data_IF_162948211563
#
_entry.id   IF_162948211563
#
_cell.length_a   1.000
_cell.length_b   1.000
_cell.length_c   1.000
_cell.angle_alpha   90.00
_cell.angle_beta   90.00
_cell.angle_gamma   90.00
#
_symmetry.space_group_name_H-M   'P 1'
#
loop_
_entity.id
_entity.type
_entity.pdbx_description
1 polymer ?
#
# COMPACT_ATOMS: atom_id res chain seq x y z
N UNK A 1 46.62 -73.57 -5.91
CA UNK A 1 45.38 -72.68 -6.37
C UNK A 1 45.32 -71.78 -5.43
N UNK A 2 45.65 -70.65 -5.36
CA UNK A 2 45.53 -69.55 -4.07
C UNK A 2 44.84 -69.52 -3.39
N UNK A 3 45.06 -70.09 -2.03
CA UNK A 3 44.12 -68.98 -0.85
C UNK A 3 43.71 -67.56 -0.47
N UNK A 4 42.93 -67.10 -0.57
CA UNK A 4 42.48 -65.79 -0.27
C UNK A 4 41.67 -66.13 1.38
N UNK A 5 42.55 -65.37 2.18
CA UNK A 5 42.12 -64.75 3.66
C UNK A 5 40.92 -63.33 2.93
N UNK A 6 40.15 -63.16 3.74
CA UNK A 6 39.01 -62.43 3.89
C UNK A 6 39.00 -61.73 5.30
N UNK A 7 39.79 -60.66 5.61
CA UNK A 7 39.65 -60.17 7.08
C UNK A 7 38.72 -59.77 7.15
N UNK A 8 37.87 -59.68 8.64
CA UNK A 8 36.63 -59.57 9.52
C UNK A 8 37.04 -58.18 10.19
N UNK A 9 36.64 -57.25 9.60
CA UNK A 9 36.72 -55.88 10.27
C UNK A 9 35.52 -55.27 11.44
N UNK A 10 35.39 -54.87 12.74
CA UNK A 10 35.11 -54.97 13.52
C UNK A 10 33.83 -53.30 12.97
N UNK A 11 32.89 -53.29 13.83
CA UNK A 11 32.04 -51.84 13.54
C UNK A 11 32.78 -50.42 13.93
N UNK A 12 32.81 -49.99 12.92
CA UNK A 12 32.96 -48.39 13.21
C UNK A 12 31.91 -47.82 14.22
N UNK A 13 32.27 -46.88 15.25
CA UNK A 13 31.34 -46.02 16.01
C UNK A 13 30.96 -44.55 15.07
N UNK A 14 30.22 -44.47 14.41
CA UNK A 14 29.40 -43.00 14.07
C UNK A 14 29.67 -41.63 15.00
N UNK A 15 30.76 -40.85 14.58
CA UNK A 15 30.54 -39.56 15.66
C UNK A 15 29.53 -38.73 15.55
N UNK A 16 28.74 -38.33 16.57
CA UNK A 16 27.80 -37.98 16.91
C UNK A 16 28.06 -36.10 16.66
N UNK A 17 26.64 -35.95 15.90
CA UNK A 17 27.12 -34.63 15.54
C UNK A 17 26.98 -33.68 16.34
N UNK A 18 28.10 -32.46 16.45
CA UNK A 18 28.42 -31.67 17.33
C UNK A 18 27.53 -30.54 17.31
N UNK A 19 26.18 -30.21 18.05
CA UNK A 19 25.41 -29.25 18.01
C UNK A 19 26.15 -28.14 17.64
N UNK A 20 25.26 -27.55 16.51
CA UNK A 20 26.06 -25.99 15.97
C UNK A 20 24.78 -25.25 16.55
N UNK A 21 25.29 -23.95 17.29
CA UNK A 21 24.32 -23.40 18.35
C UNK A 21 23.68 -22.26 16.96
N UNK A 22 22.53 -22.25 16.63
CA UNK A 22 21.65 -21.53 15.48
C UNK A 22 21.93 -19.99 15.86
N UNK A 23 22.92 -19.31 15.40
CA UNK A 23 23.40 -18.11 15.56
C UNK A 23 21.93 -17.08 14.82
N UNK A 24 20.63 -17.15 15.51
CA UNK A 24 19.51 -15.66 14.86
C UNK A 24 20.63 -14.47 15.01
N UNK A 25 20.77 -14.18 13.87
CA UNK A 25 20.80 -12.19 13.95
C UNK A 25 21.63 -12.62 11.94
N UNK A 26 20.67 -12.31 11.23
CA UNK A 26 21.13 -12.46 9.79
C UNK A 26 20.66 -10.78 9.62
N UNK A 27 21.40 -10.01 9.78
CA UNK A 27 21.56 -8.54 9.84
C UNK A 27 21.31 -8.42 8.15
N UNK A 28 20.54 -8.39 7.35
CA UNK A 28 20.53 -8.37 5.81
C UNK A 28 21.19 -6.87 5.51
N UNK A 29 22.39 -6.77 4.74
CA UNK A 29 22.83 -5.62 4.49
C UNK A 29 21.97 -4.59 4.13
N UNK A 30 21.71 -3.10 4.59
CA UNK A 30 21.13 -2.23 3.50
C UNK A 30 21.20 -2.25 2.11
N UNK A 31 20.32 -2.32 1.41
CA UNK A 31 20.46 -1.77 -0.17
C UNK A 31 20.19 -0.46 -0.19
N UNK A 32 21.47 -0.18 -0.84
CA UNK A 32 21.81 1.41 -1.28
C UNK A 32 21.01 1.72 -2.57
N UNK A 33 20.14 1.85 -2.68
CA UNK A 33 19.38 2.40 -4.16
C UNK A 33 20.28 3.51 -4.64
N UNK A 34 21.07 2.72 -5.49
CA UNK A 34 21.97 3.70 -6.78
C UNK A 34 21.29 5.22 -7.21
N UNK A 35 22.02 5.85 -6.66
CA UNK A 35 21.42 7.56 -6.64
C UNK A 35 20.51 7.80 -7.82
N UNK A 36 19.14 7.93 -8.00
CA UNK A 36 18.87 8.65 -9.34
C UNK A 36 19.93 10.24 -9.54
N UNK A 37 19.97 9.74 -10.44
CA UNK A 37 20.81 10.77 -10.84
C UNK A 37 20.36 12.41 -11.74
N UNK A 38 18.69 11.74 -11.90
CA UNK A 38 17.80 12.33 -12.71
C UNK A 38 17.26 13.60 -11.18
N UNK A 39 17.43 14.97 -11.90
CA UNK A 39 17.30 16.17 -11.31
C UNK A 39 15.78 16.33 -11.24
N UNK A 40 15.06 16.80 -10.05
CA UNK A 40 13.48 17.22 -10.05
C UNK A 40 12.88 17.88 -11.45
N UNK A 41 13.28 18.55 -12.13
CA UNK A 41 12.69 18.71 -13.37
C UNK A 41 13.04 17.90 -14.68
N UNK A 42 13.78 16.91 -14.39
CA UNK A 42 13.33 15.78 -15.37
C UNK A 42 12.78 14.78 -14.75
N UNK A 43 12.71 14.84 -13.72
CA UNK A 43 11.62 13.32 -12.61
C UNK A 43 10.14 14.17 -13.14
N UNK A 44 9.88 15.31 -12.87
CA UNK A 44 8.68 16.17 -13.60
C UNK A 44 8.72 16.06 -15.15
N UNK A 45 9.49 16.04 -16.30
CA UNK A 45 9.21 16.10 -17.32
C UNK A 45 8.43 14.70 -17.40
N UNK A 46 9.38 13.83 -16.90
CA UNK A 46 8.92 12.58 -17.78
C UNK A 46 7.67 11.35 -16.51
N UNK A 47 7.15 12.69 -15.77
CA UNK A 47 5.63 12.55 -15.09
C UNK A 47 4.64 13.41 -15.94
N UNK A 48 4.92 14.25 -16.47
CA UNK A 48 4.22 15.52 -17.20
C UNK A 48 3.94 14.08 -18.77
N UNK A 49 4.95 13.58 -19.16
CA UNK A 49 4.55 12.90 -20.48
C UNK A 49 4.06 11.58 -20.17
N UNK A 50 4.01 10.99 -19.29
CA UNK A 50 3.11 9.87 -18.60
C UNK A 50 1.70 10.09 -18.39
N UNK A 51 1.74 11.21 -17.33
CA UNK A 51 0.28 11.71 -17.44
C UNK A 51 -0.20 12.49 -18.92
N UNK A 52 0.65 12.47 -20.07
CA UNK A 52 -0.47 12.48 -21.05
C UNK A 52 -1.49 11.86 -21.49
N UNK A 53 -1.71 10.53 -21.57
CA UNK A 53 -2.55 9.08 -21.48
C UNK A 53 -3.80 10.03 -20.73
N UNK A 54 -3.23 10.24 -19.26
CA UNK A 54 -4.59 10.75 -18.27
C UNK A 54 -5.28 11.61 -18.65
N UNK A 55 -4.74 12.35 -19.35
CA UNK A 55 -5.20 13.67 -19.28
C UNK A 55 -6.62 13.81 -20.85
N UNK A 56 -6.14 12.71 -22.02
CA UNK A 56 -7.06 12.39 -22.79
C UNK A 56 -8.07 11.76 -22.60
N UNK A 57 -8.01 10.57 -21.08
CA UNK A 57 -8.59 9.59 -20.79
C UNK A 57 -9.83 11.16 -19.84
N UNK A 58 -8.98 11.89 -19.09
CA UNK A 58 -9.87 12.96 -18.65
C UNK A 58 -11.05 13.19 -19.24
N UNK A 59 -10.58 14.02 -20.01
CA UNK A 59 -11.21 14.72 -21.93
C UNK A 59 -12.03 13.87 -22.15
N UNK A 60 -12.01 12.53 -22.31
CA UNK A 60 -13.05 11.59 -23.15
C UNK A 60 -14.03 11.24 -21.92
N UNK A 61 -13.68 11.11 -20.86
CA UNK A 61 -14.90 10.80 -19.71
C UNK A 61 -15.48 12.00 -19.64
N UNK A 62 -15.09 12.95 -19.79
CA UNK A 62 -15.69 14.62 -19.26
C UNK A 62 -16.75 14.47 -20.63
N UNK A 63 -16.40 14.48 -21.98
CA UNK A 63 -17.30 14.50 -23.18
C UNK A 63 -18.22 13.35 -23.15
N UNK A 64 -17.86 12.13 -22.43
CA UNK A 64 -18.95 10.66 -22.31
C UNK A 64 -19.84 10.76 -21.62
N UNK A 65 -19.64 11.34 -20.56
CA UNK A 65 -20.41 11.13 -19.26
C UNK A 65 -20.54 12.19 -18.72
N UNK A 66 -21.60 13.28 -18.67
CA UNK A 66 -21.56 14.67 -18.86
C UNK A 66 -22.05 14.52 -16.85
N UNK A 67 -21.36 14.47 -16.02
CA UNK A 67 -21.51 14.97 -14.66
C UNK A 67 -22.29 16.24 -14.67
N UNK A 68 -22.11 16.55 -13.61
CA UNK A 68 -22.59 18.14 -13.34
C UNK A 68 -21.75 19.28 -13.14
N UNK A 69 -20.44 18.59 -12.72
CA UNK A 69 -19.16 19.56 -12.83
C UNK A 69 -18.27 18.62 -12.98
N UNK A 70 -18.01 18.09 -14.08
CA UNK A 70 -17.20 17.40 -15.06
C UNK A 70 -15.46 17.90 -14.69
N UNK A 71 -15.15 18.79 -14.36
CA UNK A 71 -14.08 19.31 -14.24
C UNK A 71 -13.43 19.33 -12.77
N UNK A 72 -14.47 18.96 -11.63
CA UNK A 72 -14.42 19.09 -10.19
C UNK A 72 -13.85 17.45 -9.74
N UNK A 73 -13.15 17.73 -8.96
CA UNK A 73 -12.36 16.47 -8.38
C UNK A 73 -12.30 16.63 -6.33
N UNK A 74 -12.73 15.36 -5.87
CA UNK A 74 -12.71 15.28 -4.22
C UNK A 74 -11.51 13.77 -4.16
N UNK A 75 -10.83 14.25 -3.88
CA UNK A 75 -9.31 13.50 -3.50
C UNK A 75 -9.43 12.93 -2.21
N UNK A 76 -9.32 11.98 -2.05
CA UNK A 76 -9.63 11.27 -0.58
C UNK A 76 -8.17 9.80 -0.19
N UNK A 77 -6.82 10.60 0.60
CA UNK A 77 -6.18 9.78 0.52
C UNK A 77 -5.98 8.92 2.17
N UNK A 78 -5.75 7.77 1.51
CA UNK A 78 -5.14 6.35 2.78
C UNK A 78 -3.84 7.00 2.47
N UNK A 79 -3.27 7.91 2.92
CA UNK A 79 -1.67 7.81 3.54
C UNK A 79 -0.54 6.83 3.42
N UNK A 80 -1.40 6.02 4.88
CA UNK A 80 -1.04 4.42 5.07
C UNK A 80 -1.44 3.82 4.39
N UNK A 81 -1.50 3.26 3.31
CA UNK A 81 -1.84 2.17 2.50
C UNK A 81 -0.93 2.63 0.78
N UNK A 82 -1.08 4.12 0.96
CA UNK A 82 -0.17 4.59 -0.43
C UNK A 82 1.36 3.82 0.25
N UNK A 83 1.39 4.72 1.45
CA UNK A 83 3.38 4.56 1.59
C UNK A 83 3.86 3.31 1.93
N UNK A 84 2.60 2.58 2.37
CA UNK A 84 3.34 1.14 2.57
C UNK A 84 3.69 0.25 1.68
N UNK A 85 2.27 0.47 0.60
CA UNK A 85 2.36 -0.47 -0.81
C UNK A 85 3.38 0.65 -1.45
N UNK A 86 3.68 1.82 -1.66
CA UNK A 86 5.16 2.11 -2.50
C UNK A 86 6.39 1.88 -1.75
N UNK A 87 6.66 1.50 -0.21
CA UNK A 87 7.67 0.88 0.21
C UNK A 87 8.26 -0.47 -0.38
N UNK A 88 6.80 -1.08 -0.38
CA UNK A 88 7.10 -2.86 -1.08
C UNK A 88 7.18 -2.69 -2.64
N UNK A 89 6.99 -1.54 -3.44
CA UNK A 89 6.94 -1.60 -4.52
C UNK A 89 8.40 -1.63 -5.06
N UNK A 90 8.63 -0.42 -4.27
CA UNK A 90 10.25 -0.07 -4.13
C UNK A 90 11.41 -1.26 -3.95
N UNK A 91 11.01 -2.16 -3.14
CA UNK A 91 11.23 -3.39 -2.98
C UNK A 91 11.48 -4.44 -3.84
N UNK A 92 10.34 -4.55 -4.85
CA UNK A 92 9.67 -4.93 -5.98
C UNK A 92 10.71 -4.75 -6.70
N UNK A 93 10.94 -3.66 -7.12
CA UNK A 93 12.04 -3.18 -8.57
C UNK A 93 13.22 -2.96 -7.80
N UNK A 94 13.93 -3.14 -6.46
CA UNK A 94 15.49 -2.54 -6.64
C UNK A 94 16.39 -2.96 -5.65
N UNK A 95 14.79 -4.31 -5.04
CA UNK A 95 15.44 -5.35 -4.02
C UNK A 95 15.17 -6.47 -4.40
N UNK A 96 15.35 -6.80 -6.05
CA UNK A 96 14.68 -8.06 -6.51
C UNK A 96 13.36 -9.03 -6.16
N UNK A 97 12.67 -8.36 -5.29
CA UNK A 97 11.63 -9.01 -4.98
C UNK A 97 12.13 -9.14 -3.15
N UNK A 98 12.78 -9.44 -2.60
CA UNK A 98 13.12 -9.06 -1.20
C UNK A 98 12.66 -7.92 -0.12
N UNK A 99 11.32 -8.51 0.25
CA UNK A 99 10.39 -7.41 0.81
C UNK A 99 10.87 -7.45 2.68
N UNK A 100 11.81 -8.16 2.87
CA UNK A 100 12.75 -7.81 3.93
C UNK A 100 14.00 -6.62 3.79
N UNK A 101 14.34 -6.22 2.74
CA UNK A 101 15.32 -5.38 2.37
C UNK A 101 14.65 -3.83 3.03
N UNK A 102 16.04 -3.54 3.62
CA UNK A 102 15.91 -1.90 3.87
C UNK A 102 16.82 -1.19 3.56
N UNK A 103 16.39 -0.28 2.61
CA UNK A 103 17.16 0.94 2.53
C UNK A 103 17.49 2.02 3.15
N UNK A 104 18.93 2.03 2.75
CA UNK A 104 19.47 3.51 3.73
C UNK A 104 20.38 4.20 2.74
N UNK A 105 19.81 5.76 2.88
CA UNK A 105 19.10 6.27 3.51
C UNK A 105 17.29 5.93 2.75
N UNK A 106 16.31 5.62 3.74
CA UNK A 106 15.18 5.42 3.54
C UNK A 106 14.49 6.19 2.13
N UNK A 107 14.51 5.63 0.80
CA UNK A 107 13.61 6.75 0.02
C UNK A 107 12.40 7.35 0.93
N UNK A 108 12.14 8.92 0.32
CA UNK A 108 10.97 9.60 0.54
C UNK A 108 10.22 9.36 -0.71
N UNK A 109 8.63 9.58 -0.46
CA UNK A 109 7.58 9.66 -0.84
C UNK A 109 7.12 11.42 -1.63
N UNK A 110 7.50 11.36 -2.75
CA UNK A 110 7.23 12.66 -3.04
C UNK A 110 5.71 13.02 -3.42
N UNK A 111 5.21 13.64 -3.00
CA UNK A 111 3.63 14.03 -2.40
C UNK A 111 3.22 14.96 -3.39
N UNK A 112 4.32 15.98 -3.60
CA UNK A 112 4.00 17.40 -4.75
C UNK A 112 3.78 16.55 -6.12
N UNK A 113 4.58 15.44 -6.47
CA UNK A 113 4.32 14.69 -7.95
C UNK A 113 3.26 13.77 -7.76
N UNK A 114 3.14 13.54 -6.12
CA UNK A 114 2.05 12.17 -6.18
C UNK A 114 0.48 13.35 -5.98
N UNK A 115 0.35 14.23 -5.63
CA UNK A 115 -0.80 14.81 -6.10
C UNK A 115 -0.97 15.64 -6.84
N UNK A 116 0.16 16.09 -7.87
CA UNK A 116 -0.33 16.41 -9.47
C UNK A 116 -0.61 15.35 -10.37
N UNK A 117 -0.18 13.62 -9.66
CA UNK A 117 -1.07 12.29 -10.40
C UNK A 117 -2.88 12.52 -10.21
N UNK A 118 -2.73 12.86 -8.94
CA UNK A 118 -4.37 12.52 -8.51
C UNK A 118 -5.36 14.09 -8.64
N UNK A 119 -4.43 15.09 -9.43
CA UNK A 119 -5.61 16.29 -9.55
C UNK A 119 -5.24 16.45 -11.07
N UNK A 120 -4.24 16.18 -11.80
CA UNK A 120 -3.82 16.20 -13.66
C UNK A 120 -4.72 17.71 -13.76
N UNK A 121 -4.67 19.03 -12.92
CA UNK A 121 -5.02 20.13 -13.49
C UNK A 121 -6.34 20.91 -13.38
N UNK A 122 -6.73 19.48 -12.49
CA UNK A 122 -8.52 19.69 -12.48
C UNK A 122 -8.99 20.24 -11.36
N UNK A 123 -9.89 20.73 -11.03
CA UNK A 123 -10.66 22.14 -10.11
C UNK A 123 -10.43 20.84 -8.90
N UNK A 124 -9.86 21.62 -7.94
CA UNK A 124 -10.21 21.03 -6.73
C UNK A 124 -11.21 21.38 -5.74
N UNK A 125 -12.18 20.46 -5.36
CA UNK A 125 -13.10 20.55 -4.44
C UNK A 125 -13.11 20.09 -3.30
N UNK A 126 -12.41 19.17 -3.03
CA UNK A 126 -12.20 18.45 -1.79
C UNK A 126 -10.62 17.86 -2.33
N UNK A 127 -9.74 17.97 -0.69
CA UNK A 127 -8.73 17.77 -0.66
C UNK A 127 -8.43 16.31 0.89
N UNK A 128 -8.77 15.60 0.64
CA UNK A 128 -8.43 15.02 2.38
C UNK A 128 -7.62 13.50 2.12
N UNK A 129 -6.61 13.43 3.62
CA UNK A 129 -5.70 12.71 4.23
C UNK A 129 -6.12 11.87 5.17
N UNK A 130 -6.46 10.72 4.98
CA UNK A 130 -6.18 10.00 6.84
C UNK A 130 -5.20 9.67 6.17
N UNK A 131 -4.49 9.54 7.86
CA UNK A 131 -3.05 9.51 8.13
C UNK A 131 -2.89 8.47 9.66
N UNK A 132 -2.26 7.62 10.11
CA UNK A 132 -1.96 7.42 11.60
C UNK A 132 -0.42 7.63 11.84
N UNK A 133 -0.40 8.19 13.55
CA UNK A 133 0.98 7.88 14.12
C UNK A 133 1.08 7.14 14.86
N UNK A 134 2.19 6.67 15.27
CA UNK A 134 2.54 6.26 16.68
C UNK A 134 2.77 6.79 17.36
N UNK A 135 1.77 7.11 19.26
CA UNK A 135 1.93 7.62 20.14
C UNK A 135 3.61 8.63 20.51
N UNK A 136 4.12 7.53 20.69
CA UNK A 136 5.53 7.80 21.43
C UNK A 136 6.67 8.15 20.24
N UNK A 137 6.38 8.89 18.93
CA UNK A 137 6.87 9.30 17.78
C UNK A 137 7.00 10.80 17.60
N UNK A 138 7.45 12.06 17.28
CA UNK A 138 7.10 12.78 16.65
C UNK A 138 6.48 12.98 15.69
N UNK A 139 5.70 14.19 14.85
CA UNK A 139 4.69 14.20 14.34
C UNK A 139 5.31 14.01 12.82
N UNK A 140 5.25 13.11 11.80
CA UNK A 140 5.55 13.16 10.50
C UNK A 140 5.86 13.84 9.70
N UNK A 141 6.58 14.53 8.93
CA UNK A 141 7.31 15.80 8.10
C UNK A 141 6.19 15.33 6.60
N UNK A 142 5.51 14.10 6.35
CA UNK A 142 4.58 14.18 5.62
C UNK A 142 2.88 15.08 5.93
N UNK A 143 2.98 15.10 7.14
CA UNK A 143 1.93 15.56 7.71
C UNK A 143 1.92 17.02 7.32
N UNK A 144 2.36 17.65 7.91
CA UNK A 144 3.28 19.04 6.87
C UNK A 144 3.42 19.48 5.87
N UNK A 145 3.67 18.46 4.66
CA UNK A 145 3.46 18.58 3.48
C UNK A 145 2.29 18.50 2.60
N UNK A 146 1.05 17.70 3.29
CA UNK A 146 -0.12 17.36 3.13
C UNK A 146 -0.52 18.89 2.81
N UNK A 147 -0.39 18.89 4.51
CA UNK A 147 -1.24 20.42 4.56
C UNK A 147 -0.63 21.33 4.11
N UNK A 148 0.89 21.71 3.62
CA UNK A 148 0.95 22.57 2.64
C UNK A 148 0.50 22.26 1.04
N UNK A 149 0.03 21.43 0.82
CA UNK A 149 -0.43 21.00 -0.21
C UNK A 149 -2.10 20.99 0.22
N UNK A 150 -2.48 21.98 0.62
CA UNK A 150 -3.95 21.94 0.95
C UNK A 150 -4.75 20.67 1.20
N UNK A 151 -4.29 20.08 1.73
CA UNK A 151 -4.99 18.41 1.99
C UNK A 151 -5.77 19.31 3.59
N UNK A 152 -7.11 18.81 3.62
CA UNK A 152 -7.27 18.55 5.31
C UNK A 152 -6.83 16.84 5.55
N UNK A 153 -5.92 17.44 6.58
CA UNK A 153 -5.11 15.90 7.19
C UNK A 153 -5.91 15.66 8.56
N UNK A 154 -6.52 14.56 8.60
CA UNK A 154 -7.05 13.59 9.61
C UNK A 154 -5.94 12.45 10.68
N UNK A 155 -5.33 13.18 11.75
CA UNK A 155 -4.07 12.43 12.20
C UNK A 155 -4.85 11.80 13.22
N UNK A 156 -4.08 10.21 13.27
CA UNK A 156 -5.18 9.69 14.05
C UNK A 156 -3.35 8.45 15.21
N UNK A 157 -3.77 8.59 16.26
CA UNK A 157 -2.52 8.48 17.02
C UNK A 157 -3.42 6.38 16.64
N UNK A 158 -2.01 5.22 16.46
CA UNK A 158 -2.19 4.05 16.83
C UNK A 158 -2.15 3.33 18.13
N UNK A 159 -3.29 2.70 17.97
CA UNK A 159 -3.43 2.13 19.62
C UNK A 159 -2.99 1.30 19.58
N UNK A 160 -2.11 0.85 21.43
CA UNK A 160 -1.50 -0.48 21.55
C UNK A 160 -2.28 -1.95 21.29
N UNK A 161 -1.82 -2.76 20.91
CA UNK A 161 -2.61 -4.20 21.61
C UNK A 161 -2.01 -5.18 22.16
N UNK A 162 -1.68 -5.50 23.11
CA UNK A 162 -0.83 -6.70 24.05
C UNK A 162 -1.92 -8.13 24.13
N UNK A 163 -1.11 -9.13 23.66
CA UNK A 163 -1.41 -9.93 23.53
C UNK A 163 -1.84 -10.45 22.39
N UNK A 164 -2.48 -9.72 21.28
CA UNK A 164 -3.50 -10.53 19.94
C UNK A 164 -2.41 -11.34 19.18
N UNK A 165 -2.42 -12.74 19.13
CA UNK A 165 -1.15 -13.01 17.83
C UNK A 165 -2.06 -12.59 16.48
N UNK A 166 -1.52 -12.41 15.00
CA UNK A 166 -1.70 -11.60 14.32
C UNK A 166 -3.14 -12.37 13.61
N UNK A 167 -4.42 -12.10 12.92
CA UNK A 167 -4.98 -13.03 12.20
C UNK A 167 -4.34 -13.40 11.20
N UNK A 168 -3.90 -14.91 11.45
CA UNK A 168 -3.21 -15.71 10.50
C UNK A 168 -3.86 -15.91 9.28
N UNK A 169 -4.05 -15.01 8.19
CA UNK A 169 -4.34 -15.23 6.91
C UNK A 169 -3.97 -16.55 6.77
N UNK A 170 -4.20 -18.13 7.24
CA UNK A 170 -4.20 -18.76 6.54
C UNK A 170 -4.44 -18.85 5.17
N UNK A 171 -3.79 -19.20 3.82
CA UNK A 171 -4.25 -19.38 3.00
C UNK A 171 -4.23 -21.28 3.06
N UNK A 172 -5.48 -21.87 3.48
CA UNK A 172 -5.78 -23.32 3.66
C UNK A 172 -5.13 -24.27 2.38
N UNK A 173 -3.66 -24.73 1.63
CA UNK A 173 -3.62 -25.64 1.32
C UNK A 173 -3.69 -26.98 2.64
N UNK A 174 -4.80 -27.42 2.10
CA UNK A 174 -5.07 -29.40 2.74
C UNK A 174 -3.67 -29.57 2.37
N UNK A 175 -2.60 -30.24 3.73
CA UNK A 175 -2.35 -31.38 3.89
C UNK A 175 -1.48 -31.87 5.49
N UNK A 176 -2.10 -32.87 6.39
CA UNK A 176 -1.85 -33.64 6.89
C UNK A 176 -1.58 -33.46 8.64
N UNK A 177 -2.73 -34.39 9.18
CA UNK A 177 -2.22 -34.19 10.94
C UNK A 177 -1.38 -34.02 11.32
N UNK A 178 -0.29 -33.51 12.51
CA UNK A 178 -0.06 -34.26 13.25
C UNK A 178 -0.21 -32.75 14.78
N UNK A 179 -0.19 -33.41 15.46
CA UNK A 179 -0.78 -32.62 16.99
C UNK A 179 0.88 -32.23 17.61
N UNK A 180 1.37 -31.14 17.49
CA UNK A 180 2.49 -30.78 18.19
C UNK A 180 2.12 -29.49 19.30
N UNK A 181 2.60 -30.49 20.99
CA UNK A 181 2.20 -29.33 21.96
C UNK A 181 3.19 -28.13 21.80
N UNK A 182 2.38 -27.29 21.85
CA UNK A 182 3.68 -26.27 21.75
C UNK A 182 3.67 -25.73 23.44
N UNK A 183 4.71 -25.77 23.76
CA UNK A 183 5.13 -24.71 25.24
C UNK A 183 5.01 -23.77 24.96
N UNK A 184 4.26 -22.94 26.10
CA UNK A 184 4.14 -21.45 26.53
C UNK A 184 5.76 -21.09 26.77
N UNK A 185 6.33 -20.45 25.76
CA UNK A 185 7.07 -19.40 26.12
C UNK A 185 6.93 -18.49 26.52
N UNK A 186 7.29 -18.04 27.95
CA UNK A 186 6.42 -16.95 28.87
C UNK A 186 6.78 -15.53 27.98
N UNK A 187 5.66 -15.32 28.00
CA UNK A 187 5.37 -13.60 27.49
C UNK A 187 6.33 -12.65 27.79
N UNK A 188 7.34 -12.01 26.81
CA UNK A 188 8.48 -10.98 26.96
C UNK A 188 7.27 -9.93 27.07
N UNK A 189 7.38 -9.38 28.27
CA UNK A 189 6.36 -8.01 28.22
C UNK A 189 6.80 -6.40 27.42
N UNK A 190 7.53 -6.94 26.16
CA UNK A 190 7.87 -6.47 24.94
C UNK A 190 7.13 -6.33 23.49
N UNK A 191 5.74 -7.00 23.86
CA UNK A 191 5.50 -7.38 22.37
C UNK A 191 4.24 -5.88 22.21
N UNK A 192 4.47 -5.27 22.58
CA UNK A 192 3.12 -4.33 22.19
C UNK A 192 3.19 -3.71 20.95
N UNK A 193 2.02 -4.13 20.11
CA UNK A 193 1.78 -3.84 18.75
C UNK A 193 0.93 -2.80 18.76
N UNK A 194 0.72 -1.73 17.95
CA UNK A 194 0.45 -0.44 17.67
C UNK A 194 -0.44 -1.42 16.14
N UNK A 195 -1.83 -0.71 16.55
CA UNK A 195 -2.67 -1.22 15.08
C UNK A 195 -3.48 0.15 15.02
N UNK A 196 -4.18 0.19 13.62
CA UNK A 196 -4.59 1.67 13.25
C UNK A 196 -5.80 1.58 13.86
N UNK A 197 -6.56 2.72 14.16
CA UNK A 197 -8.06 2.89 15.24
C UNK A 197 -8.54 4.30 13.95
N UNK A 198 -10.12 3.82 14.19
CA UNK A 198 -10.89 4.71 13.10
C UNK A 198 -10.16 5.62 11.62
N UNK A 199 -8.97 5.32 11.50
CA UNK A 199 -8.55 5.93 9.85
C UNK A 199 -9.20 5.59 8.76
N UNK A 200 -9.34 4.96 8.83
CA UNK A 200 -10.56 4.19 7.40
C UNK A 200 -11.89 4.61 7.78
N UNK A 201 -12.52 4.44 8.72
CA UNK A 201 -13.59 4.44 8.98
C UNK A 201 -14.30 6.28 9.03
N UNK A 202 -13.53 7.17 9.09
CA UNK A 202 -13.40 8.85 9.23
C UNK A 202 -12.81 8.73 7.91
N UNK A 203 -12.44 8.70 6.96
CA UNK A 203 -11.33 8.95 5.51
C UNK A 203 -13.31 8.45 4.60
N UNK A 204 -13.46 7.33 5.55
CA UNK A 204 -14.68 6.81 4.44
C UNK A 204 -15.98 7.40 4.75
N UNK A 205 -16.48 8.02 5.90
CA UNK A 205 -17.28 8.94 6.60
C UNK A 205 -17.36 10.24 5.74
N UNK A 206 -15.49 11.09 5.35
CA UNK A 206 -15.33 11.96 4.39
C UNK A 206 -15.67 12.15 3.09
N UNK A 207 -15.65 10.61 2.56
CA UNK A 207 -16.52 10.59 1.42
C UNK A 207 -17.99 10.09 0.87
N UNK A 208 -18.67 9.96 2.10
CA UNK A 208 -19.81 9.78 1.88
C UNK A 208 -20.33 11.72 2.30
N UNK A 209 -19.49 12.13 3.18
CA UNK A 209 -20.12 13.82 3.00
C UNK A 209 -19.64 14.27 2.04
N UNK A 210 -18.73 14.01 1.35
CA UNK A 210 -18.47 14.97 -0.18
C UNK A 210 -19.47 14.13 -0.82
N UNK A 211 -19.82 13.10 -1.26
CA UNK A 211 -20.79 12.38 -2.04
C UNK A 211 -21.96 12.97 -1.91
N UNK A 212 -22.56 13.33 -0.61
CA UNK A 212 -23.87 14.02 -0.39
C UNK A 212 -24.28 15.38 -0.32
N UNK A 213 -23.09 15.87 -0.03
CA UNK A 213 -23.13 17.39 -0.41
C UNK A 213 -22.89 17.78 -1.28
N UNK A 214 -22.16 17.50 -2.64
CA UNK A 214 -22.37 17.70 -4.04
C UNK A 214 -23.35 16.83 -4.82
N UNK A 215 -23.92 16.16 -4.24
CA UNK A 215 -25.14 14.75 -4.97
C UNK A 215 -25.71 16.05 -6.26
N UNK A 216 -25.49 17.14 -6.00
CA UNK A 216 -26.26 18.02 -7.25
C UNK A 216 -24.90 18.31 -8.66
N UNK A 217 -23.69 18.61 -7.58
CA UNK A 217 -22.39 19.19 -8.50
C UNK A 217 -21.27 17.53 -8.60
N UNK A 218 -22.42 16.69 -9.39
CA UNK A 218 -20.89 15.43 -9.01
C UNK A 218 -19.91 16.04 -10.10
N UNK A 219 -18.38 15.24 -9.44
CA UNK A 219 -17.22 15.76 -10.48
C UNK A 219 -16.63 14.45 -10.55
N UNK A 220 -15.41 14.05 -10.41
CA UNK A 220 -14.64 12.56 -9.98
C UNK A 220 -14.21 12.45 -8.54
N UNK A 221 -14.79 11.61 -8.01
CA UNK A 221 -14.15 11.28 -6.67
C UNK A 221 -12.62 10.25 -7.07
N UNK A 222 -11.57 11.04 -6.48
CA UNK A 222 -10.98 10.13 -6.63
C UNK A 222 -9.93 9.46 -5.20
N UNK A 223 -10.01 8.09 -5.04
CA UNK A 223 -9.48 7.17 -4.16
C UNK A 223 -8.45 7.22 -4.31
N UNK A 224 -7.31 7.14 -3.76
CA UNK A 224 -5.89 6.79 -3.08
C UNK A 224 -5.98 6.12 -2.51
N UNK A 225 -5.96 4.45 -2.27
CA UNK A 225 -6.27 3.17 -1.43
C UNK A 225 -6.24 2.13 -2.30
N UNK A 226 -5.50 1.41 -2.43
CA UNK A 226 -5.93 0.03 -2.56
C UNK A 226 -6.56 -0.86 -1.77
N UNK A 227 -7.13 -0.51 -0.33
CA UNK A 227 -8.02 -1.09 0.53
C UNK A 227 -9.22 -1.60 -0.58
N UNK A 228 -9.63 -2.17 -0.23
CA UNK A 228 -11.05 -2.92 -0.68
C UNK A 228 -12.16 -3.72 0.13
N UNK A 229 -11.37 -4.33 1.50
CA UNK A 229 -12.13 -4.71 2.48
C UNK A 229 -12.93 -3.86 2.90
N UNK A 230 -13.91 -4.33 3.61
CA UNK A 230 -14.65 -3.38 4.59
C UNK A 230 -13.96 -3.43 6.05
N UNK A 231 -14.29 -2.23 6.79
CA UNK A 231 -13.70 -1.46 7.68
C UNK A 231 -14.19 -2.19 9.21
N UNK A 232 -13.89 -1.61 10.52
CA UNK A 232 -14.32 -2.28 11.74
C UNK A 232 -15.48 -2.01 11.62
N UNK A 233 -15.84 -0.49 11.26
CA UNK A 233 -17.31 -0.35 11.99
C UNK A 233 -17.61 0.48 10.23
N UNK A 234 -17.14 0.42 9.34
CA UNK A 234 -17.60 0.88 8.00
C UNK A 234 -17.70 -0.13 6.97
N UNK A 235 -18.61 -0.23 5.88
CA UNK A 235 -18.69 -1.39 4.68
C UNK A 235 -16.89 -1.15 3.52
N UNK A 236 -16.84 -0.36 4.20
CA UNK A 236 -15.32 -0.06 3.00
C UNK A 236 -15.17 0.60 1.99
N UNK A 237 -13.82 1.32 1.72
CA UNK A 237 -13.90 1.90 0.53
C UNK A 237 -14.37 1.75 -1.28
N UNK A 238 -14.61 0.02 -1.03
CA UNK A 238 -15.21 -0.34 -2.48
C UNK A 238 -16.87 0.32 -2.30
N UNK A 239 -17.32 -0.25 -1.34
CA UNK A 239 -19.04 -0.06 -1.05
C UNK A 239 -19.09 1.10 -1.28
N UNK A 240 -18.27 2.44 -0.77
CA UNK A 240 -18.26 4.06 -1.14
C UNK A 240 -18.05 4.44 -2.78
N UNK A 241 -17.50 3.84 -3.03
CA UNK A 241 -17.22 3.50 -4.72
C UNK A 241 -18.52 3.27 -5.42
N UNK A 242 -19.24 2.13 -5.02
CA UNK A 242 -20.59 1.92 -5.25
C UNK A 242 -21.61 2.75 -5.35
N UNK A 243 -21.74 3.47 -4.29
CA UNK A 243 -22.54 4.39 -3.44
C UNK A 243 -22.55 5.57 -5.10
N UNK A 244 -21.60 6.27 -4.89
CA UNK A 244 -20.88 7.24 -5.66
C UNK A 244 -21.16 7.04 -6.92
N UNK A 245 -20.21 5.99 -7.73
CA UNK A 245 -20.75 5.57 -9.26
C UNK A 245 -22.13 5.01 -9.29
N UNK A 246 -23.24 4.79 -8.68
CA UNK A 246 -25.07 4.84 -8.51
C UNK A 246 -25.52 6.58 -8.52
N UNK A 247 -24.74 7.38 -7.61
CA UNK A 247 -25.30 8.66 -7.31
C UNK A 247 -24.98 9.06 -8.88
N UNK A 248 -23.81 8.78 -9.64
CA UNK A 248 -23.29 9.94 -10.97
C UNK A 248 -22.20 9.87 -11.15
N UNK A 249 -21.72 9.91 -9.86
CA UNK A 249 -19.79 10.18 -10.29
C UNK A 249 -19.13 9.40 -11.37
N UNK A 250 -17.73 9.89 -11.52
CA UNK A 250 -16.85 9.21 -11.66
C UNK A 250 -15.97 8.99 -10.73
N UNK A 251 -15.29 7.45 -10.63
CA UNK A 251 -14.54 6.87 -9.64
C UNK A 251 -13.10 6.70 -10.19
N UNK A 252 -12.50 7.44 -9.74
CA UNK A 252 -10.95 7.04 -10.26
C UNK A 252 -10.18 6.01 -8.74
N UNK A 253 -9.67 5.07 -9.09
CA UNK A 253 -8.81 4.35 -7.87
C UNK A 253 -7.25 4.43 -8.08
N UNK A 254 -6.44 5.28 -7.55
CA UNK A 254 -4.82 5.37 -7.51
C UNK A 254 -4.31 4.17 -6.64
N UNK A 255 -3.55 3.32 -7.42
CA UNK A 255 -2.64 2.66 -6.41
C UNK A 255 -2.06 1.85 -6.87
N UNK A 256 -1.12 1.43 -5.98
CA UNK A 256 0.42 0.89 -6.24
C UNK A 256 -0.30 -0.81 -7.02
N UNK A 257 -0.19 -1.79 -7.93
CA UNK A 257 -0.57 -2.70 -8.15
C UNK A 257 -0.03 -3.75 -6.77
N UNK A 258 0.86 -4.01 -6.18
CA UNK A 258 1.08 -4.55 -4.95
C UNK A 258 0.21 -4.82 -3.61
N UNK A 259 -0.48 -3.49 -3.63
CA UNK A 259 -1.43 -3.00 -2.58
C UNK A 259 -2.91 -3.16 -3.21
N UNK A 260 -3.22 -3.24 -4.06
CA UNK A 260 -4.49 -3.63 -5.02
C UNK A 260 -5.16 -4.49 -4.56
N UNK A 261 -6.31 -4.26 -3.87
CA UNK A 261 -7.52 -5.38 -3.50
C UNK A 261 -8.07 -6.29 -5.22
N UNK A 262 -8.05 -7.57 -5.19
CA UNK A 262 -8.73 -7.86 -6.29
C UNK A 262 -10.08 -7.66 -6.93
N UNK A 263 -10.66 -6.58 -5.85
CA UNK A 263 -12.18 -6.93 -5.80
C UNK A 263 -12.21 -5.33 -6.98
N UNK A 264 -11.08 -4.86 -7.06
CA UNK A 264 -11.66 -3.85 -7.91
C UNK A 264 -11.56 -4.42 -9.34
N UNK A 265 -10.69 -4.89 -9.27
CA UNK A 265 -10.41 -5.44 -10.55
C UNK A 265 -11.08 -6.59 -11.73
N UNK A 266 -12.39 -6.84 -10.54
CA UNK A 266 -13.31 -7.63 -10.72
C UNK A 266 -13.86 -7.34 -12.23
N UNK A 267 -13.82 -8.25 -13.37
CA UNK A 267 -14.63 -7.83 -14.72
C UNK A 267 -15.96 -7.34 -15.01
N UNK A 268 -16.97 -8.03 -13.80
CA UNK A 268 -18.37 -8.12 -14.17
C UNK A 268 -18.46 -6.00 -13.73
N UNK A 269 -17.55 -6.09 -12.68
CA UNK A 269 -17.70 -4.55 -11.94
C UNK A 269 -16.87 -3.46 -12.71
N UNK A 270 -15.76 -3.64 -13.55
CA UNK A 270 -15.36 -2.98 -14.52
C UNK A 270 -15.89 -2.94 -15.93
N UNK A 271 -16.75 -4.06 -16.16
CA UNK A 271 -17.78 -3.70 -17.36
C UNK A 271 -18.85 -3.16 -16.89
N UNK A 272 -19.38 -3.07 -15.72
CA UNK A 272 -20.52 -2.49 -15.77
C UNK A 272 -20.41 -0.88 -15.04
N UNK A 273 -19.40 -0.28 -15.02
CA UNK A 273 -19.34 1.17 -14.59
C UNK A 273 -18.09 1.65 -15.91
N UNK A 274 -17.86 0.85 -16.79
CA UNK A 274 -17.18 1.05 -17.83
C UNK A 274 -16.15 2.88 -17.85
N UNK A 275 -16.27 3.04 -18.46
CA UNK A 275 -15.06 4.71 -18.47
C UNK A 275 -15.35 5.58 -16.99
N UNK A 276 -16.61 5.08 -16.39
CA UNK A 276 -16.93 6.02 -15.26
C UNK A 276 -16.33 5.42 -14.22
N UNK A 277 -15.74 4.25 -14.33
CA UNK A 277 -14.65 3.88 -13.18
C UNK A 277 -13.54 3.36 -13.66
N UNK A 278 -12.48 3.94 -13.13
CA UNK A 278 -10.78 3.35 -13.65
C UNK A 278 -9.71 3.23 -12.50
N UNK A 279 -9.00 2.45 -12.73
CA UNK A 279 -8.06 2.23 -12.34
C UNK A 279 -6.84 2.88 -12.80
N UNK A 280 -5.58 4.08 -11.73
CA UNK A 280 -4.55 4.11 -12.33
C UNK A 280 -3.60 3.87 -11.19
N UNK A 281 -2.63 3.12 -12.08
CA UNK A 281 -1.93 2.24 -11.36
C UNK A 281 0.01 3.41 -11.29
N UNK A 282 0.03 3.23 -10.06
CA UNK A 282 1.17 4.14 -9.80
C UNK A 282 2.83 3.15 -9.98
N UNK A 283 2.81 2.20 -10.45
CA UNK A 283 4.04 1.72 -10.89
C UNK A 283 4.29 2.33 -12.10
N UNK A 284 3.52 2.50 -13.03
CA UNK A 284 4.41 3.46 -14.02
C UNK A 284 4.95 4.82 -13.97
N UNK A 285 4.63 4.95 -12.32
CA UNK A 285 5.41 6.43 -12.18
C UNK A 285 6.15 6.46 -11.14
N UNK A 286 6.55 4.93 -10.46
CA UNK A 286 7.29 4.83 -9.28
C UNK A 286 8.75 5.57 -9.69
N UNK A 287 9.50 5.42 -10.36
CA UNK A 287 10.36 6.37 -10.88
C UNK A 287 10.84 7.99 -10.72
N UNK A 288 9.78 8.42 -10.90
CA UNK A 288 9.36 10.33 -10.94
C UNK A 288 9.17 10.48 -9.01
N UNK A 289 8.45 9.21 -8.48
CA UNK A 289 7.56 9.23 -6.94
C UNK A 289 8.41 9.19 -6.17
N UNK A 290 9.83 8.56 -6.24
CA UNK A 290 10.76 8.37 -4.96
C UNK A 290 11.91 9.62 -4.92
N UNK A 291 12.44 10.02 -3.93
CA UNK A 291 13.41 10.96 -3.72
C UNK A 291 14.30 10.32 -2.43
N UNK A 292 15.87 10.97 -3.10
CA UNK A 292 16.67 10.22 -2.03
C UNK A 292 16.59 10.75 -1.10
N UNK A 293 16.58 10.15 0.14
CA UNK A 293 16.47 11.14 1.47
C UNK A 293 17.55 11.92 1.27
N UNK A 294 17.45 13.13 1.93
CA UNK A 294 19.01 13.97 2.21
C UNK A 294 19.50 14.10 3.51
#
# INVERSE_FOLDING_TARGET
>A
MRLRETIVSPPQQQPSATNIPFARNITTPPTVLLTDTRTRAQKHESLSVKLARHFVNDSLTQSQYRTADPNAVHVFLDHSNINISFRRALQSKFANGDFSARFNPSPEFNLEFFSEILLRGRQVRILNAGCSTRPDHPQPTFVDELRRLGYHVDVRERKPVVGDPRPHHTKTHASSKHPRKRKTAAASQDDTRYVEDLVDETLQTRIGESVMEFFQDQGTLVLATGDGKPAKYSDGFFAYADRALRMGWNVELVSWNLGLSSSWSDPEWTRKWGPRFRIIQLDEFIDDLWVPAT
#
